data_IF_338723072505
#
_entry.id   IF_338723072505
#
_cell.length_a   1.000
_cell.length_b   1.000
_cell.length_c   1.000
_cell.angle_alpha   90.00
_cell.angle_beta   90.00
_cell.angle_gamma   90.00
#
_symmetry.space_group_name_H-M   'P 1'
#
loop_
_entity.id
_entity.type
_entity.pdbx_description
1 polymer ?
#
# COMPACT_ATOMS: atom_id res chain seq x y z
N UNK A 1 -0.46 23.04 3.73
CA UNK A 1 -0.27 23.35 4.92
C UNK A 1 0.86 25.30 4.97
N UNK A 2 0.17 25.96 5.33
CA UNK A 2 0.58 27.61 5.01
C UNK A 2 1.40 28.02 6.37
N UNK A 3 1.69 27.10 6.88
CA UNK A 3 2.57 27.23 8.02
C UNK A 3 3.26 26.38 8.63
N UNK A 4 4.75 25.65 8.20
CA UNK A 4 5.54 25.00 8.40
C UNK A 4 5.94 24.48 9.84
N UNK A 5 5.24 23.37 10.18
CA UNK A 5 6.01 23.48 11.77
C UNK A 5 7.42 23.24 11.92
N UNK A 6 7.96 24.53 12.49
CA UNK A 6 9.38 24.23 12.52
C UNK A 6 10.11 22.74 13.37
N UNK A 7 10.66 22.31 12.55
CA UNK A 7 12.22 20.88 13.44
C UNK A 7 10.61 19.99 12.71
N UNK A 8 10.02 19.87 11.15
CA UNK A 8 9.34 19.08 11.00
C UNK A 8 10.13 18.45 9.88
N UNK A 9 10.98 17.51 9.24
CA UNK A 9 11.34 16.54 8.25
C UNK A 9 10.68 16.01 7.56
N UNK A 10 10.58 16.19 5.93
CA UNK A 10 9.55 15.66 5.37
C UNK A 10 10.64 14.86 4.47
N UNK A 11 10.41 13.26 4.43
CA UNK A 11 11.42 12.24 4.16
C UNK A 11 10.66 12.52 2.91
N UNK A 12 11.50 11.58 1.80
CA UNK A 12 11.41 11.25 0.54
C UNK A 12 12.38 9.94 -0.14
N UNK A 13 11.99 9.01 -0.55
CA UNK A 13 12.58 8.10 -1.54
C UNK A 13 12.46 8.05 -2.99
N UNK A 14 13.70 8.19 -3.53
CA UNK A 14 13.41 8.65 -4.61
C UNK A 14 13.46 6.47 -5.46
N UNK A 15 12.08 6.56 -6.73
CA UNK A 15 12.52 5.43 -7.03
C UNK A 15 12.81 4.77 -7.65
N UNK A 16 14.28 4.89 -8.08
CA UNK A 16 15.12 4.32 -8.78
C UNK A 16 17.19 4.02 -8.78
N UNK A 17 17.29 5.61 -8.24
CA UNK A 17 18.68 5.59 -8.32
C UNK A 17 19.37 6.77 -7.23
N UNK A 18 18.17 7.43 -6.15
CA UNK A 18 18.62 8.82 -5.44
C UNK A 18 18.88 7.84 -4.46
N UNK A 19 19.06 8.38 -2.98
CA UNK A 19 19.05 8.47 -1.32
C UNK A 19 17.85 8.96 -0.97
N UNK A 20 17.78 8.14 -0.04
CA UNK A 20 16.38 8.52 0.95
C UNK A 20 16.91 10.26 1.83
N UNK A 21 16.07 10.67 1.32
CA UNK A 21 16.53 12.21 2.01
C UNK A 21 15.64 12.97 2.74
N UNK A 22 15.93 13.92 3.69
CA UNK A 22 14.87 14.13 4.95
C UNK A 22 15.07 15.76 4.76
N UNK A 23 14.22 16.70 4.24
CA UNK A 23 13.97 18.08 4.14
C UNK A 23 13.60 18.73 4.87
N UNK A 24 13.42 19.85 5.89
CA UNK A 24 13.28 20.58 6.19
C UNK A 24 11.95 21.83 5.64
N UNK A 25 11.29 22.05 6.29
CA UNK A 25 10.16 23.11 5.93
C UNK A 25 10.94 24.45 4.92
N UNK A 26 11.80 24.64 4.57
CA UNK A 26 12.53 25.45 3.86
C UNK A 26 13.19 25.20 3.06
N UNK A 27 13.23 23.40 2.81
CA UNK A 27 13.68 22.85 1.52
C UNK A 27 15.29 22.36 1.66
N UNK A 28 15.44 22.64 2.84
CA UNK A 28 17.03 22.66 3.19
C UNK A 28 17.43 21.16 3.40
N UNK A 29 18.56 20.15 3.13
CA UNK A 29 18.38 18.74 3.24
C UNK A 29 19.46 18.95 4.52
N UNK A 30 18.26 18.03 5.70
CA UNK A 30 18.89 17.87 6.78
C UNK A 30 19.32 16.07 7.08
N UNK A 31 19.01 15.23 6.14
CA UNK A 31 19.34 13.70 6.25
C UNK A 31 19.07 13.24 5.21
N UNK A 32 20.54 12.53 4.88
CA UNK A 32 20.67 11.40 3.70
C UNK A 32 20.41 10.25 4.03
N UNK A 33 20.34 9.03 3.77
CA UNK A 33 20.57 8.10 3.50
C UNK A 33 21.01 7.23 2.68
N UNK A 34 22.48 6.69 2.29
CA UNK A 34 22.83 6.04 1.16
C UNK A 34 22.81 4.62 1.46
N UNK A 35 21.38 4.56 1.46
CA UNK A 35 21.78 2.85 1.27
C UNK A 35 19.98 2.43 0.19
N UNK A 36 20.80 1.62 -0.68
CA UNK A 36 19.39 1.36 -1.88
C UNK A 36 18.54 0.57 -1.09
N UNK A 37 17.34 0.72 -1.43
CA UNK A 37 16.18 0.02 -1.16
C UNK A 37 15.34 0.44 -2.45
N UNK A 38 14.53 -0.89 -2.15
CA UNK A 38 13.27 -1.39 -3.63
C UNK A 38 11.97 -0.38 -3.57
N UNK A 39 11.62 -0.26 -1.88
CA UNK A 39 10.55 0.13 -0.79
C UNK A 39 10.62 1.00 -0.33
N UNK A 40 9.19 1.56 0.08
CA UNK A 40 9.32 2.52 0.45
C UNK A 40 9.73 2.72 2.26
N UNK A 41 10.31 4.32 2.82
CA UNK A 41 10.91 3.77 4.18
C UNK A 41 9.68 4.61 5.07
N UNK A 42 9.47 3.46 5.66
CA UNK A 42 8.37 4.27 6.67
C UNK A 42 8.76 4.74 8.30
N UNK A 43 8.42 5.75 9.14
CA UNK A 43 8.51 6.39 9.87
C UNK A 43 7.74 5.14 10.94
N UNK A 44 8.27 4.93 12.28
CA UNK A 44 7.42 4.41 13.24
C UNK A 44 7.48 4.76 14.40
N UNK A 45 6.45 4.48 15.43
CA UNK A 45 6.11 5.49 16.17
C UNK A 45 7.52 5.43 17.32
N UNK A 46 8.73 4.24 17.57
CA UNK A 46 9.70 5.04 18.26
C UNK A 46 10.90 5.57 17.96
N UNK A 47 10.31 6.41 16.57
CA UNK A 47 11.06 7.16 15.61
C UNK A 47 12.45 6.51 14.61
N UNK A 48 12.35 5.09 15.12
CA UNK A 48 13.10 4.14 13.82
C UNK A 48 12.44 4.57 12.43
N UNK A 49 13.43 4.34 11.98
CA UNK A 49 12.52 3.66 10.29
C UNK A 49 12.70 2.57 9.66
N UNK A 50 11.35 1.93 8.88
CA UNK A 50 11.71 0.96 8.12
C UNK A 50 12.06 0.93 6.66
N UNK A 51 12.64 0.27 6.22
CA UNK A 51 12.97 0.15 4.68
C UNK A 51 13.29 -1.52 4.10
N UNK A 52 12.80 -1.38 2.57
CA UNK A 52 13.42 -2.96 2.31
C UNK A 52 14.64 -3.10 2.34
N UNK A 53 14.91 -4.72 2.16
CA UNK A 53 16.62 -4.83 1.88
C UNK A 53 16.80 -4.73 0.40
N UNK A 54 17.56 -4.90 -0.25
CA UNK A 54 18.25 -4.89 -1.56
C UNK A 54 18.10 -6.53 -2.12
N UNK A 55 18.19 -7.16 -1.44
CA UNK A 55 18.11 -8.63 -1.91
C UNK A 55 16.72 -8.89 -2.44
N UNK A 56 16.53 -9.78 -3.77
CA UNK A 56 15.32 -10.32 -4.12
C UNK A 56 14.93 -11.47 -4.06
N UNK A 57 14.11 -11.93 -3.16
CA UNK A 57 13.17 -13.02 -3.24
C UNK A 57 12.80 -13.87 -4.30
N UNK A 58 12.21 -12.89 -5.28
CA UNK A 58 11.73 -13.28 -7.01
C UNK A 58 12.12 -12.17 -7.27
N UNK A 59 12.01 -12.18 -9.13
CA UNK A 59 12.27 -11.20 -10.28
C UNK A 59 10.14 -10.68 -10.28
N UNK A 60 10.26 -9.25 -10.88
CA UNK A 60 11.42 -8.75 -10.61
C UNK A 60 11.67 -7.55 -9.52
N UNK A 61 10.51 -7.49 -8.74
CA UNK A 61 11.25 -6.76 -7.37
C UNK A 61 11.08 -7.33 -6.06
N UNK A 62 10.20 -8.42 -5.74
CA UNK A 62 9.81 -8.78 -4.87
C UNK A 62 11.05 -9.26 -3.25
N UNK A 63 11.08 -8.05 -2.73
CA UNK A 63 12.91 -8.41 -1.66
C UNK A 63 12.20 -9.59 -0.77
N UNK A 64 13.67 -9.92 0.28
CA UNK A 64 13.84 -10.86 0.70
C UNK A 64 12.67 -10.36 2.48
N UNK A 65 12.91 -8.81 2.00
CA UNK A 65 12.66 -8.57 3.62
C UNK A 65 12.51 -6.94 3.87
N UNK A 66 12.53 -6.77 5.19
CA UNK A 66 13.19 -5.72 5.45
C UNK A 66 14.10 -5.31 6.74
N UNK A 67 14.20 -4.21 7.08
CA UNK A 67 15.27 -3.79 8.05
C UNK A 67 14.35 -2.59 8.81
N UNK A 68 15.15 -2.31 10.02
CA UNK A 68 14.54 -1.51 11.02
C UNK A 68 16.05 -0.97 11.63
N UNK A 69 16.17 0.55 11.50
CA UNK A 69 17.40 1.25 11.77
C UNK A 69 16.61 2.52 12.51
N UNK A 70 17.72 2.88 13.16
CA UNK A 70 17.83 4.50 13.75
C UNK A 70 17.97 5.59 12.32
N UNK A 71 17.68 6.96 12.30
CA UNK A 71 18.22 7.93 11.67
C UNK A 71 19.90 7.91 11.60
N UNK A 72 20.32 7.40 12.34
CA UNK A 72 22.00 7.24 12.17
C UNK A 72 22.58 6.18 11.66
N UNK A 73 21.51 5.38 11.40
CA UNK A 73 22.23 4.39 10.84
C UNK A 73 22.50 2.77 11.33
N UNK A 74 22.05 2.97 12.72
CA UNK A 74 22.45 1.74 13.51
C UNK A 74 21.07 0.90 13.16
N UNK A 75 21.75 -0.28 12.25
CA UNK A 75 20.49 -1.37 12.12
C UNK A 75 19.97 -1.69 13.74
N UNK A 76 18.61 -2.17 13.80
CA UNK A 76 18.14 -2.78 15.27
C UNK A 76 18.03 -4.06 14.71
N UNK A 77 17.17 -4.81 13.76
CA UNK A 77 16.72 -5.44 13.29
C UNK A 77 16.43 -5.79 11.79
N UNK A 78 16.62 -7.27 11.25
CA UNK A 78 16.15 -7.36 10.19
C UNK A 78 15.14 -8.80 10.22
N UNK A 79 13.99 -8.20 9.28
CA UNK A 79 12.99 -9.48 8.98
C UNK A 79 13.13 -10.07 7.68
N UNK A 80 12.93 -11.33 7.70
CA UNK A 80 12.32 -12.23 6.63
C UNK A 80 11.18 -12.39 6.35
N UNK A 81 10.33 -11.86 5.19
CA UNK A 81 9.16 -12.54 4.61
C UNK A 81 8.99 -13.37 3.64
N UNK A 82 8.68 -14.84 3.80
CA UNK A 82 8.59 -15.66 3.69
C UNK A 82 8.01 -15.95 1.91
N UNK A 83 7.03 -14.74 1.87
CA UNK A 83 6.36 -14.89 0.31
C UNK A 83 6.56 -13.56 -0.23
N UNK A 84 7.90 -12.86 0.32
CA UNK A 84 8.92 -11.21 -0.20
C UNK A 84 7.98 -10.34 0.56
N UNK A 85 8.77 -9.26 -0.07
CA UNK A 85 8.26 -7.81 0.24
C UNK A 85 7.90 -7.07 -0.57
N UNK A 86 7.28 -6.74 -1.08
CA UNK A 86 6.97 -5.50 -2.02
C UNK A 86 5.54 -4.03 -1.36
N UNK A 87 6.48 -3.44 -2.42
CA UNK A 87 5.39 -1.99 -2.25
C UNK A 87 5.12 -1.08 -0.66
N UNK A 88 4.15 -1.63 0.23
CA UNK A 88 3.88 -1.26 1.51
C UNK A 88 4.30 -1.94 2.57
N UNK A 89 4.12 -1.12 3.84
CA UNK A 89 4.57 -1.94 5.24
C UNK A 89 3.84 -1.29 6.15
N UNK A 90 2.95 -1.71 6.99
CA UNK A 90 2.28 -0.57 8.60
C UNK A 90 2.82 -1.36 10.09
N UNK A 91 2.46 -0.46 10.80
CA UNK A 91 2.93 -0.87 12.24
C UNK A 91 1.68 -0.57 13.08
N UNK A 92 1.05 -1.79 13.71
CA UNK A 92 0.13 -2.03 14.38
C UNK A 92 0.42 -1.90 15.87
N UNK A 93 -0.15 -1.35 16.72
CA UNK A 93 -0.14 -0.71 18.17
C UNK A 93 0.44 -1.34 18.83
N UNK A 94 0.46 -2.38 18.39
CA UNK A 94 1.44 -3.94 18.99
C UNK A 94 2.87 -3.66 19.13
N UNK A 95 2.87 -3.10 17.97
CA UNK A 95 4.63 -3.18 17.10
C UNK A 95 4.88 -3.88 16.26
N UNK A 96 3.85 -4.65 16.20
CA UNK A 96 3.75 -5.71 15.16
C UNK A 96 3.85 -4.96 13.34
N UNK A 97 3.93 -5.91 12.57
CA UNK A 97 4.19 -5.12 11.17
C UNK A 97 3.07 -5.75 10.20
N UNK A 98 2.02 -5.18 9.77
CA UNK A 98 1.54 -5.69 8.33
C UNK A 98 2.64 -5.19 6.96
N UNK A 99 2.37 -6.48 6.33
CA UNK A 99 3.43 -6.39 4.75
C UNK A 99 2.44 -6.50 3.59
N UNK A 100 2.20 -5.96 2.88
CA UNK A 100 2.18 -6.50 1.53
C UNK A 100 3.15 -7.37 1.13
N UNK A 101 2.63 -8.65 0.97
CA UNK A 101 3.80 -10.01 0.44
C UNK A 101 2.62 -11.03 -0.88
N UNK A 102 3.42 -12.21 -1.04
CA UNK A 102 3.26 -12.90 -1.85
C UNK A 102 2.69 -14.66 -0.89
N UNK A 103 1.97 -15.31 -2.13
CA UNK A 103 1.96 -17.02 -2.23
C UNK A 103 2.64 -17.54 -3.50
N UNK A 104 4.02 -17.55 -3.65
CA UNK A 104 4.22 -17.92 -4.62
C UNK A 104 4.13 -19.46 -4.43
N UNK A 105 3.77 -20.03 -4.16
CA UNK A 105 3.21 -21.41 -4.16
C UNK A 105 1.71 -21.47 -5.06
N UNK A 106 1.07 -20.34 -5.25
CA UNK A 106 -0.23 -20.07 -5.86
C UNK A 106 0.23 -19.58 -7.79
N UNK A 107 -0.56 -19.29 -8.44
CA UNK A 107 -0.75 -18.26 -9.34
C UNK A 107 -1.04 -17.78 -9.45
N UNK A 108 -1.57 -16.90 -8.40
CA UNK A 108 -1.24 -14.98 -9.04
C UNK A 108 -0.27 -14.59 -7.41
N UNK A 109 -0.51 -13.42 -7.75
CA UNK A 109 1.10 -12.08 -6.95
C UNK A 109 0.42 -11.00 -6.76
N UNK A 110 1.36 -10.26 -5.42
CA UNK A 110 0.51 -9.09 -4.77
C UNK A 110 -0.86 -9.49 -4.15
N UNK A 111 -1.45 -10.28 -3.63
CA UNK A 111 -2.42 -10.84 -3.44
C UNK A 111 -2.73 -11.28 -1.60
N UNK A 112 -1.71 -11.02 -0.95
CA UNK A 112 -1.68 -11.90 -0.17
C UNK A 112 -0.80 -10.48 0.68
N UNK A 113 -1.48 -10.49 2.24
CA UNK A 113 -1.11 -9.65 3.53
C UNK A 113 -0.60 -10.66 4.62
N UNK A 114 0.95 -10.20 5.00
CA UNK A 114 1.36 -11.01 6.05
C UNK A 114 1.47 -10.18 7.10
N UNK A 115 0.99 -10.21 8.67
CA UNK A 115 1.52 -10.45 10.41
C UNK A 115 2.50 -10.83 10.18
N UNK A 116 3.71 -9.88 10.70
CA UNK A 116 4.85 -10.05 11.44
C UNK A 116 4.91 -10.28 12.70
N UNK A 117 5.48 -10.70 13.75
CA UNK A 117 5.67 -10.41 15.25
C UNK A 117 7.21 -9.16 15.24
N UNK A 118 7.09 -8.06 15.90
CA UNK A 118 8.09 -7.77 16.06
C UNK A 118 9.26 -8.08 16.31
N UNK A 119 8.76 -9.04 17.51
CA UNK A 119 9.90 -9.98 18.36
C UNK A 119 10.19 -11.18 18.10
N UNK A 120 10.19 -12.11 17.12
CA UNK A 120 10.34 -13.31 16.62
C UNK A 120 10.62 -13.20 15.46
N UNK A 121 10.02 -12.12 14.54
CA UNK A 121 10.01 -12.36 13.21
C UNK A 121 9.05 -13.71 12.15
N UNK A 122 8.71 -14.03 13.07
CA UNK A 122 7.20 -14.80 13.03
C UNK A 122 6.12 -14.19 11.95
N UNK A 123 5.76 -15.05 11.35
CA UNK A 123 4.55 -14.85 10.93
C UNK A 123 3.30 -15.25 11.40
N UNK A 124 2.36 -14.31 11.83
CA UNK A 124 1.35 -14.86 13.29
C UNK A 124 -0.50 -14.47 12.24
N UNK A 125 -0.12 -14.36 11.42
CA UNK A 125 -1.52 -13.71 10.62
C UNK A 125 -1.20 -13.71 9.05
N UNK A 126 -2.24 -14.22 8.34
CA UNK A 126 -2.04 -13.52 6.98
C UNK A 126 -3.36 -13.17 6.16
N UNK A 127 -3.44 -12.86 5.35
CA UNK A 127 -5.03 -12.74 4.96
C UNK A 127 -4.64 -12.48 3.23
N UNK A 128 -5.53 -13.49 2.74
CA UNK A 128 -5.65 -14.38 1.56
C UNK A 128 -6.66 -12.95 0.76
N UNK A 129 -6.30 -12.28 -0.19
CA UNK A 129 -7.27 -11.36 -0.45
C UNK A 129 -8.39 -12.30 -1.70
N UNK A 130 -7.98 -13.32 -2.49
CA UNK A 130 -8.56 -14.33 -2.97
C UNK A 130 -9.46 -15.28 -2.17
N UNK A 131 -9.47 -15.31 -0.95
CA UNK A 131 -11.14 -15.79 -0.04
C UNK A 131 -11.20 -14.40 0.42
N UNK A 132 -11.40 -12.93 -0.24
CA UNK A 132 -11.90 -11.86 0.29
C UNK A 132 -12.99 -11.08 -0.80
N UNK A 133 -12.07 -11.25 -1.77
CA UNK A 133 -12.24 -10.60 -3.00
C UNK A 133 -12.24 -11.39 -4.19
N UNK A 134 -13.88 -10.96 -4.86
CA UNK A 134 -13.58 -11.71 -5.71
C UNK A 134 -12.32 -11.52 -7.16
N UNK A 135 -11.98 -12.39 -8.12
CA UNK A 135 -10.69 -11.84 -8.58
C UNK A 135 -10.73 -11.46 -10.19
N UNK A 136 -11.74 -11.80 -10.82
CA UNK A 136 -12.56 -11.20 -12.12
C UNK A 136 -13.39 -10.30 -12.35
N UNK A 137 -13.56 -9.60 -11.28
CA UNK A 137 -14.55 -8.72 -11.46
C UNK A 137 -13.66 -7.25 -11.14
N UNK A 138 -14.40 -6.01 -11.20
CA UNK A 138 -13.44 -4.86 -11.36
C UNK A 138 -13.00 -4.67 -11.87
N UNK A 139 -12.12 -5.29 -13.41
CA UNK A 139 -11.30 -5.01 -13.90
C UNK A 139 -10.81 -3.69 -14.22
N UNK A 140 -9.50 -3.39 -14.18
CA UNK A 140 -9.23 -1.99 -14.53
C UNK A 140 -8.20 -2.76 -16.24
N UNK A 141 -8.23 -2.03 -17.15
CA UNK A 141 -7.54 -2.04 -18.64
C UNK A 141 -6.00 -2.98 -18.22
N UNK A 142 -5.43 -2.88 -16.67
CA UNK A 142 -3.64 -3.58 -16.37
C UNK A 142 -4.53 -4.68 -16.06
N UNK A 143 -5.42 -5.28 -15.61
CA UNK A 143 -5.60 -6.27 -14.78
C UNK A 143 -4.89 -7.42 -15.50
N UNK A 144 -4.71 -8.99 -15.26
CA UNK A 144 -3.86 -9.91 -15.51
C UNK A 144 -4.60 -10.99 -14.85
N UNK A 145 -4.78 -12.03 -14.89
CA UNK A 145 -5.16 -13.36 -14.00
C UNK A 145 -4.41 -13.40 -13.19
N UNK A 146 -3.06 -13.43 -13.29
CA UNK A 146 -1.82 -13.58 -12.47
C UNK A 146 -1.93 -12.40 -11.85
N UNK A 147 -1.76 -11.48 -12.19
CA UNK A 147 -2.11 -10.08 -11.07
C UNK A 147 -3.00 -9.34 -10.95
N UNK A 148 -4.26 -9.91 -10.49
CA UNK A 148 -5.73 -9.71 -10.70
C UNK A 148 -5.97 -8.31 -9.71
N UNK A 149 -5.26 -8.38 -8.83
CA UNK A 149 -5.48 -7.38 -7.67
C UNK A 149 -4.49 -5.89 -7.47
N UNK A 150 -3.17 -6.37 -7.59
CA UNK A 150 -1.98 -5.23 -7.77
C UNK A 150 -1.93 -4.87 -6.06
N UNK A 151 -1.91 -5.35 -4.91
CA UNK A 151 -2.09 -4.39 -3.97
C UNK A 151 -0.85 -3.91 -3.68
N UNK A 152 -1.07 -2.73 -3.48
CA UNK A 152 0.19 -1.53 -3.47
C UNK A 152 -0.19 -0.72 -2.27
N UNK A 153 -0.81 -0.94 -1.13
CA UNK A 153 -0.95 -0.51 0.00
C UNK A 153 -1.24 -1.23 0.74
N UNK A 154 -1.14 -1.44 2.42
CA UNK A 154 -1.59 -2.05 3.59
C UNK A 154 -1.76 -0.64 4.76
N UNK A 155 -2.67 -0.70 5.30
CA UNK A 155 -2.47 0.34 6.33
C UNK A 155 -3.68 0.40 7.33
N UNK A 156 -3.51 0.05 8.53
CA UNK A 156 -4.11 -0.32 9.82
C UNK A 156 -4.79 0.79 10.86
N UNK A 157 -6.24 0.88 10.74
CA UNK A 157 -6.97 1.61 11.28
C UNK A 157 -7.25 1.14 12.73
N UNK A 158 -6.69 1.50 13.85
CA UNK A 158 -6.86 0.98 15.09
C UNK A 158 -7.96 1.30 15.89
N UNK A 159 -8.71 3.08 15.51
CA UNK A 159 -10.17 2.89 15.86
C UNK A 159 -11.61 2.27 15.27
N UNK A 160 -11.14 1.94 14.17
CA UNK A 160 -12.56 0.74 13.39
C UNK A 160 -12.06 -0.60 13.58
N UNK A 161 -10.50 -0.96 14.32
CA UNK A 161 -9.80 -2.25 13.76
C UNK A 161 -10.17 -2.81 12.20
N UNK A 162 -9.67 -2.55 11.41
CA UNK A 162 -10.27 -2.52 10.15
C UNK A 162 -8.95 -2.49 9.22
N UNK A 163 -8.38 -3.43 8.31
CA UNK A 163 -7.11 -3.24 7.23
C UNK A 163 -7.70 -2.55 6.35
N UNK A 164 -6.99 -1.81 5.74
CA UNK A 164 -7.19 -1.10 4.18
C UNK A 164 -6.73 -1.27 3.30
N UNK A 165 -6.45 -2.06 1.67
CA UNK A 165 -5.54 -3.04 1.50
C UNK A 165 -6.10 -1.93 -0.08
N UNK A 166 -5.19 -1.45 -0.72
CA UNK A 166 -5.48 -0.38 -2.17
C UNK A 166 -5.01 -2.11 -3.25
N UNK A 167 -6.32 -2.24 -4.22
CA UNK A 167 -6.19 -3.18 -5.20
C UNK A 167 -6.08 -1.87 -6.77
N UNK A 168 -4.79 -1.59 -7.48
CA UNK A 168 -4.65 -1.32 -8.47
C UNK A 168 -4.63 -1.25 -9.54
N UNK A 169 -5.51 -2.65 -9.47
CA UNK A 169 -5.92 -3.13 -10.90
C UNK A 169 -7.41 -3.74 -10.83
N UNK A 170 -7.74 -3.74 -9.67
CA UNK A 170 -9.33 -3.31 -9.82
C UNK A 170 -9.71 -2.18 -9.23
N UNK A 171 -8.95 -0.71 -9.11
CA UNK A 171 -9.35 0.68 -9.35
C UNK A 171 -10.10 0.34 -7.92
N UNK A 172 -9.92 0.16 -6.75
CA UNK A 172 -10.44 -0.30 -5.43
C UNK A 172 -9.57 -0.27 -4.36
N UNK A 173 -10.36 0.35 -3.21
CA UNK A 173 -10.03 0.16 -1.63
C UNK A 173 -10.60 -0.50 -0.87
N UNK A 174 -10.10 -1.99 -0.81
CA UNK A 174 -10.79 -2.88 0.23
C UNK A 174 -10.69 -2.69 1.59
N UNK A 175 -11.97 -2.58 2.38
CA UNK A 175 -12.07 -2.18 3.67
C UNK A 175 -12.45 -3.44 4.13
N UNK A 176 -11.33 -4.12 5.51
CA UNK A 176 -11.70 -5.56 5.99
C UNK A 176 -11.55 -5.51 7.03
N UNK A 177 -12.24 -6.06 7.93
CA UNK A 177 -12.59 -6.44 9.35
C UNK A 177 -11.38 -7.31 9.83
N UNK A 178 -9.91 -7.16 10.69
CA UNK A 178 -9.27 -7.31 10.73
C UNK A 178 -9.39 -8.50 11.36
N UNK A 179 -9.86 -9.10 12.23
CA UNK A 179 -10.19 -9.94 13.31
C UNK A 179 -11.15 -11.53 12.43
N UNK A 180 -11.77 -10.96 11.54
CA UNK A 180 -12.71 -12.30 11.16
C UNK A 180 -12.60 -11.60 9.72
N UNK A 181 -11.27 -11.04 9.53
CA UNK A 181 -10.74 -11.27 7.63
C UNK A 181 -11.92 -11.03 6.31
N UNK A 182 -13.49 -10.48 7.27
CA UNK A 182 -14.79 -10.38 6.49
C UNK A 182 -14.08 -9.01 5.38
N UNK A 183 -15.22 -8.88 3.99
CA UNK A 183 -15.15 -7.55 3.56
C UNK A 183 -15.94 -6.79 3.96
N UNK A 184 -15.83 -5.07 4.61
CA UNK A 184 -16.45 -4.25 5.28
C UNK A 184 -17.07 -3.44 4.24
N UNK A 185 -16.12 -2.98 3.36
CA UNK A 185 -16.56 -1.96 2.11
C UNK A 185 -15.50 -1.79 1.02
N UNK A 186 -16.04 -1.41 -0.22
CA UNK A 186 -15.11 -1.11 -1.32
C UNK A 186 -15.27 0.85 -1.51
N UNK A 187 -13.99 1.31 -1.88
CA UNK A 187 -14.01 2.60 -2.21
C UNK A 187 -13.62 2.47 -3.42
N UNK A 188 -14.26 2.64 -4.32
CA UNK A 188 -14.10 2.72 -6.08
C UNK A 188 -15.30 2.82 -6.81
N UNK A 189 -15.15 2.73 -8.37
CA UNK A 189 -16.49 2.81 -8.89
C UNK A 189 -16.81 1.28 -8.83
N UNK A 190 -18.44 0.94 -8.55
CA UNK A 190 -18.72 -0.02 -8.85
C UNK A 190 -18.93 -0.74 -10.32
N UNK A 191 -18.60 -0.44 -11.52
CA UNK A 191 -18.56 -0.51 -12.94
C UNK A 191 -17.32 -2.12 -12.89
N UNK A 192 -18.20 -3.20 -13.34
CA UNK A 192 -17.94 -4.16 -13.68
C UNK A 192 -17.57 -5.50 -12.55
N UNK A 193 -18.40 -5.21 -11.45
CA UNK A 193 -18.49 -5.75 -10.60
C UNK A 193 -20.37 -6.27 -10.05
N UNK A 194 -20.50 -7.38 -10.02
CA UNK A 194 -21.24 -8.19 -9.65
C UNK A 194 -22.90 -7.25 -8.72
N UNK A 195 -23.87 -7.64 -9.07
CA UNK A 195 -24.97 -7.39 -8.32
C UNK A 195 -24.92 -7.41 -6.89
N UNK A 196 -24.39 -8.79 -6.26
CA UNK A 196 -23.91 -9.16 -4.92
C UNK A 196 -22.72 -8.22 -3.79
N UNK A 197 -21.82 -7.90 -4.92
CA UNK A 197 -21.21 -6.90 -4.54
C UNK A 197 -21.05 -5.71 -4.05
N UNK A 198 -22.27 -5.02 -4.98
CA UNK A 198 -22.90 -3.94 -4.88
C UNK A 198 -23.02 -3.23 -3.82
N UNK A 199 -23.64 -4.07 -2.27
CA UNK A 199 -23.92 -3.63 -1.40
C UNK A 199 -22.67 -3.21 -0.30
N UNK A 200 -21.61 -3.33 -1.28
CA UNK A 200 -20.05 -2.84 0.22
C UNK A 200 -19.75 -1.79 -0.30
N UNK A 201 -20.11 -1.45 -1.92
CA UNK A 201 -19.66 0.29 -2.17
C UNK A 201 -19.96 1.08 -1.51
N UNK A 202 -18.65 2.47 -1.12
CA UNK A 202 -19.35 3.39 -0.32
C UNK A 202 -19.95 4.11 -2.17
N UNK A 203 -21.29 4.71 -1.30
CA UNK A 203 -22.00 5.97 -2.46
C UNK A 203 -21.69 6.79 -2.02
N UNK A 204 -20.72 7.56 -3.21
CA UNK A 204 -20.43 9.61 -3.06
C UNK A 204 -21.49 10.03 -2.48
N UNK A 205 -21.07 11.66 -1.97
CA UNK A 205 -22.45 12.08 -1.52
C UNK A 205 -21.59 13.41 -1.71
N UNK A 206 -22.55 14.33 -2.63
CA UNK A 206 -22.39 15.94 -2.83
C UNK A 206 -22.58 15.81 -4.31
N UNK A 207 -22.12 16.78 -5.24
CA UNK A 207 -21.88 17.05 -6.46
C UNK A 207 -20.92 16.16 -7.48
N UNK A 208 -20.21 16.85 -8.36
CA UNK A 208 -20.01 16.33 -9.40
C UNK A 208 -18.48 15.57 -8.77
N UNK A 209 -18.34 14.25 -8.47
CA UNK A 209 -17.58 13.78 -8.06
C UNK A 209 -16.68 12.61 -9.34
N UNK A 210 -15.77 11.86 -9.19
CA UNK A 210 -14.84 11.25 -9.78
C UNK A 210 -14.04 10.39 -9.11
N UNK A 211 -14.29 8.88 -9.26
CA UNK A 211 -13.44 7.84 -8.54
C UNK A 211 -11.95 7.91 -8.67
N UNK A 212 -11.25 7.22 -8.28
CA UNK A 212 -9.35 7.02 -8.13
C UNK A 212 -9.75 6.53 -9.31
N UNK A 213 -8.26 6.13 -9.97
CA UNK A 213 -7.70 5.12 -10.80
C UNK A 213 -6.32 4.40 -10.50
N UNK A 214 -6.25 3.34 -10.84
CA UNK A 214 -4.67 2.77 -10.39
C UNK A 214 -4.04 3.48 -9.31
N UNK A 215 -5.18 3.67 -8.31
CA UNK A 215 -4.55 4.68 -6.97
C UNK A 215 -3.36 3.66 -6.71
N UNK A 216 -2.87 4.36 -5.98
CA UNK A 216 -1.41 4.24 -4.27
C UNK A 216 -1.47 4.60 -3.34
N UNK A 217 -0.94 3.84 -2.43
CA UNK A 217 -0.70 4.51 -0.87
C UNK A 217 -2.29 5.21 -0.63
N UNK A 218 -3.31 4.45 -0.23
CA UNK A 218 -4.21 4.89 0.76
C UNK A 218 -4.19 4.80 1.97
N UNK A 219 -4.10 5.82 2.62
CA UNK A 219 -3.81 5.73 3.89
C UNK A 219 -5.04 6.51 4.95
N UNK A 220 -5.24 5.85 6.07
CA UNK A 220 -5.65 7.05 7.05
C UNK A 220 -5.27 7.94 7.81
N UNK A 221 -5.83 8.74 7.48
CA UNK A 221 -5.32 10.32 8.11
C UNK A 221 -6.17 10.50 9.82
N UNK A 222 -6.81 10.14 9.46
CA UNK A 222 -7.72 9.98 10.90
C UNK A 222 -8.49 8.89 10.90
N UNK A 223 -10.13 8.65 12.08
CA UNK A 223 -11.02 7.75 12.11
C UNK A 223 -11.84 7.68 10.63
N UNK A 224 -11.91 8.88 10.01
CA UNK A 224 -12.86 9.24 9.16
C UNK A 224 -12.53 9.51 7.81
N UNK A 225 -11.01 9.85 7.49
CA UNK A 225 -10.13 10.33 6.50
C UNK A 225 -9.21 9.59 5.43
N UNK A 226 -9.64 8.53 4.80
CA UNK A 226 -8.07 8.20 3.88
C UNK A 226 -7.70 9.14 2.89
N UNK A 227 -6.66 9.53 2.53
CA UNK A 227 -5.75 10.02 1.51
C UNK A 227 -5.12 9.00 0.69
N UNK A 228 -5.36 8.91 -0.62
CA UNK A 228 -4.48 8.10 -1.36
C UNK A 228 -4.17 9.17 -2.66
N UNK A 229 -3.01 8.37 -3.64
CA UNK A 229 -2.69 9.09 -4.65
C UNK A 229 -3.34 8.88 -5.90
N UNK A 230 -3.89 9.22 -6.45
CA UNK A 230 -4.62 8.70 -7.81
C UNK A 230 -3.93 8.78 -9.02
N UNK A 231 -3.23 7.74 -9.29
CA UNK A 231 -2.44 7.79 -10.73
C UNK A 231 -3.08 8.09 -12.43
N UNK A 232 -4.59 8.15 -11.81
CA UNK A 232 -5.59 8.85 -13.02
C UNK A 232 -5.34 7.89 -14.55
N UNK A 233 -4.97 6.48 -13.91
CA UNK A 233 -4.39 5.67 -15.31
C UNK A 233 -5.81 5.35 -16.28
N UNK A 234 -5.80 5.62 -17.02
CA UNK A 234 -6.99 5.66 -18.40
C UNK A 234 -8.32 5.97 -17.82
N UNK A 235 -8.75 6.32 -16.69
CA UNK A 235 -10.20 6.74 -15.94
C UNK A 235 -11.02 6.05 -16.74
N UNK A 236 -11.06 4.57 -16.94
CA UNK A 236 -12.08 3.96 -17.73
C UNK A 236 -11.82 2.44 -17.40
N UNK A 237 -13.18 1.73 -17.45
CA UNK A 237 -13.24 0.08 -16.92
C UNK A 237 -12.86 -0.44 -19.13
N UNK A 238 -12.97 0.41 -19.67
CA UNK A 238 -13.01 -0.09 -21.27
C UNK A 238 -12.49 0.98 -21.80
N UNK A 239 -12.40 0.10 -23.20
CA UNK A 239 -10.52 0.85 -23.71
C UNK A 239 -11.37 2.11 -24.69
N UNK A 240 -12.70 1.46 -25.37
CA UNK A 240 -13.32 2.78 -25.76
C UNK A 240 -13.58 4.51 -25.08
N UNK A 241 -13.60 4.41 -23.83
CA UNK A 241 -13.66 5.13 -23.07
C UNK A 241 -12.22 5.75 -22.81
N UNK A 242 -11.38 4.75 -22.29
CA UNK A 242 -9.78 5.14 -21.83
C UNK A 242 -9.72 6.37 -22.05
N UNK A 243 -8.72 7.18 -21.17
CA UNK A 243 -7.99 8.53 -21.43
C UNK A 243 -6.79 7.90 -21.85
N UNK A 244 -6.37 8.68 -22.90
CA UNK A 244 -5.22 8.28 -23.72
C UNK A 244 -3.72 8.57 -22.45
N UNK A 245 -2.54 8.15 -22.39
CA UNK A 245 -1.48 8.16 -21.61
C UNK A 245 -0.79 9.60 -21.63
N UNK A 246 -1.37 10.24 -22.85
CA UNK A 246 -0.78 11.89 -22.84
C UNK A 246 -1.99 12.31 -22.19
N UNK A 247 -2.91 12.35 -22.09
CA UNK A 247 -3.99 13.20 -21.09
C UNK A 247 -4.34 12.85 -19.96
N UNK A 248 -3.76 12.10 -19.18
CA UNK A 248 -3.96 11.34 -17.83
C UNK A 248 -3.97 12.30 -16.78
N UNK A 249 -4.18 12.23 -15.99
CA UNK A 249 -4.12 13.34 -14.82
C UNK A 249 -4.40 12.84 -13.40
N UNK A 250 -4.18 13.51 -12.04
CA UNK A 250 -4.35 12.82 -11.29
C UNK A 250 -4.66 14.17 -10.22
#
# INVERSE_FOLDING_TARGET
DQNPQPNQLIFTTPSSTGYATGYDSQGEIRWILNVMMLWDLNLLEDGRITLSTNRLLDSPYYTTGFLTMDLLGHIDAEYSVPGGYHHDLDQLPDGNFLIASDDFSGSTVEDVIVEIDRQTGAVVKSFDLKTILPQDQGKSLNWTAKDWFHNNSVDYNPAQNTLTVSGRHQDAVAVIDYDTQKLIAIIGSPEGWSEEMQGYFLTPEGGDFEWQWAQHAATWLDDQHIMMFDNGMYRSKTEENAVKAEDNYS
#
